data_IF_609064049782
#
_entry.id   IF_609064049782
#
_cell.length_a   1.000
_cell.length_b   1.000
_cell.length_c   1.000
_cell.angle_alpha   90.00
_cell.angle_beta   90.00
_cell.angle_gamma   90.00
#
_symmetry.space_group_name_H-M   'P 1'
#
loop_
_entity.id
_entity.type
_entity.pdbx_description
1 polymer ?
#
# COMPACT_ATOMS: atom_id res chain seq x y z
N UNK A 1 -10.17 -16.37 10.65
CA UNK A 1 -8.42 -16.68 11.18
C UNK A 1 -7.98 -17.58 10.33
N UNK A 2 -8.33 -18.44 9.62
CA UNK A 2 -7.35 -19.78 8.96
C UNK A 2 -7.04 -18.99 7.70
N UNK A 3 -8.02 -18.08 7.09
CA UNK A 3 -7.69 -17.79 5.89
C UNK A 3 -6.18 -16.82 5.84
N UNK A 4 -6.02 -15.75 6.74
CA UNK A 4 -5.16 -15.18 7.10
C UNK A 4 -3.84 -16.06 7.26
N UNK A 5 -4.56 -17.24 8.32
CA UNK A 5 -2.71 -18.09 8.84
C UNK A 5 -2.48 -18.83 7.72
N UNK A 6 -2.94 -19.13 6.85
CA UNK A 6 -2.38 -19.91 5.19
C UNK A 6 -1.73 -18.83 4.54
N UNK A 7 -1.94 -17.45 4.26
CA UNK A 7 -1.33 -16.77 3.94
C UNK A 7 -0.38 -16.06 4.49
N UNK A 8 -0.33 -16.28 6.05
CA UNK A 8 0.76 -16.29 7.02
C UNK A 8 1.86 -17.23 6.27
N UNK A 9 1.68 -18.30 6.52
CA UNK A 9 2.32 -19.47 6.24
C UNK A 9 3.02 -19.71 4.59
N UNK A 10 2.27 -19.15 3.89
CA UNK A 10 3.23 -18.62 2.67
C UNK A 10 3.78 -17.34 2.18
N UNK A 11 3.65 -16.27 2.86
CA UNK A 11 4.36 -15.33 2.61
C UNK A 11 5.67 -15.25 2.16
N UNK A 12 6.16 -15.93 2.30
CA UNK A 12 8.10 -15.97 1.83
C UNK A 12 7.90 -16.53 -0.13
N UNK A 13 6.56 -17.69 0.02
CA UNK A 13 6.72 -18.03 -1.05
C UNK A 13 6.99 -16.81 -2.57
N UNK A 14 7.64 -17.63 -3.70
CA UNK A 14 7.91 -16.51 -5.12
C UNK A 14 6.47 -16.50 -5.32
N UNK A 15 5.09 -17.43 -5.61
CA UNK A 15 3.60 -16.94 -5.61
C UNK A 15 3.24 -15.94 -4.72
N UNK A 16 3.41 -15.72 -3.72
CA UNK A 16 2.61 -15.09 -3.16
C UNK A 16 3.69 -13.71 -2.61
N UNK A 17 4.62 -13.33 -3.33
CA UNK A 17 5.69 -12.29 -3.19
C UNK A 17 5.48 -11.80 -4.74
N UNK A 18 4.80 -12.38 -5.82
CA UNK A 18 4.33 -12.15 -7.09
C UNK A 18 2.89 -11.38 -7.24
N UNK A 19 2.17 -12.12 -6.78
CA UNK A 19 0.56 -11.49 -6.29
C UNK A 19 0.94 -10.17 -4.98
N UNK A 20 1.62 -10.12 -4.44
CA UNK A 20 1.75 -8.72 -3.78
C UNK A 20 2.54 -7.87 -4.33
N UNK A 21 3.37 -7.90 -5.09
CA UNK A 21 4.36 -7.06 -6.16
C UNK A 21 3.30 -6.32 -6.81
N UNK A 22 2.37 -7.48 -7.45
CA UNK A 22 1.09 -6.54 -7.75
C UNK A 22 0.78 -6.11 -7.81
N UNK A 23 0.17 -6.12 -6.61
CA UNK A 23 -1.38 -5.72 -6.23
C UNK A 23 -0.26 -4.47 -5.29
N UNK A 24 0.86 -4.20 -5.33
CA UNK A 24 1.25 -2.60 -4.52
C UNK A 24 0.99 -1.93 -5.68
N UNK A 25 1.83 -2.63 -6.73
CA UNK A 25 1.73 -1.63 -8.19
C UNK A 25 0.63 -0.84 -8.41
N UNK A 26 -0.78 -1.80 -8.90
CA UNK A 26 -1.91 -1.54 -8.88
C UNK A 26 -2.57 -0.77 -8.09
N UNK A 27 -2.29 -0.87 -6.83
CA UNK A 27 -3.35 0.31 -5.79
C UNK A 27 -2.34 1.49 -5.49
N UNK A 28 -1.40 1.79 -5.62
CA UNK A 28 -0.49 2.77 -5.98
C UNK A 28 -0.76 3.76 -6.88
N UNK A 29 -1.23 3.12 -8.16
CA UNK A 29 -1.18 3.36 -9.46
C UNK A 29 -3.02 3.91 -9.76
N UNK A 30 -3.80 3.28 -8.67
CA UNK A 30 -5.11 4.17 -9.09
C UNK A 30 -5.09 4.88 -8.00
N UNK A 31 -5.37 6.17 -8.05
CA UNK A 31 -5.48 7.64 -7.93
C UNK A 31 -6.82 7.50 -7.34
N UNK A 32 -8.12 6.96 -7.73
CA UNK A 32 -9.26 6.33 -7.28
C UNK A 32 -9.47 5.98 -5.79
N UNK A 33 -8.27 5.05 -5.44
CA UNK A 33 -8.48 4.26 -4.06
C UNK A 33 -7.90 5.21 -2.59
N UNK A 34 -7.36 6.22 -3.62
CA UNK A 34 -6.03 6.74 -2.46
C UNK A 34 -7.18 7.37 -1.41
N UNK A 35 -8.31 7.76 -1.57
CA UNK A 35 -8.86 8.50 -0.31
C UNK A 35 -9.26 7.13 0.41
N UNK A 36 -9.57 6.18 0.26
CA UNK A 36 -10.13 4.85 0.88
C UNK A 36 -8.99 4.48 1.59
N UNK A 37 -7.53 4.58 1.80
CA UNK A 37 -6.69 4.53 2.95
C UNK A 37 -5.51 5.61 3.20
N UNK A 38 -5.86 6.99 3.07
CA UNK A 38 -5.90 8.10 3.68
C UNK A 38 -4.38 8.25 3.06
N UNK A 39 -4.47 7.65 1.65
CA UNK A 39 -2.55 8.26 0.92
C UNK A 39 -3.08 9.77 0.24
N UNK A 40 -2.08 10.64 0.43
CA UNK A 40 -2.64 12.11 -0.14
C UNK A 40 -2.11 11.88 -1.65
N UNK A 41 -1.53 10.95 -2.34
CA UNK A 41 -1.09 10.87 -3.69
C UNK A 41 0.63 11.73 -3.46
N UNK A 42 1.01 11.53 -4.81
CA UNK A 42 2.69 11.63 -5.08
C UNK A 42 3.17 12.61 -4.41
N UNK A 43 4.32 12.35 -4.12
CA UNK A 43 5.10 13.80 -2.93
C UNK A 43 6.06 14.52 -4.00
N UNK A 44 6.29 13.91 -5.15
CA UNK A 44 6.82 14.81 -6.21
C UNK A 44 6.67 15.51 -7.10
N UNK A 45 5.87 15.82 -7.77
CA UNK A 45 5.17 17.15 -8.25
C UNK A 45 4.80 18.26 -7.04
N UNK A 46 4.90 17.90 -6.26
CA UNK A 46 4.26 18.38 -4.47
C UNK A 46 5.07 19.05 -3.74
N UNK A 47 6.35 18.70 -3.97
CA UNK A 47 7.67 19.51 -2.63
C UNK A 47 8.49 18.66 -1.64
N UNK A 48 7.12 17.23 -1.80
CA UNK A 48 7.40 16.64 -0.76
C UNK A 48 6.06 16.15 0.10
N UNK A 49 6.66 15.74 1.57
CA UNK A 49 5.21 15.29 2.73
C UNK A 49 5.48 16.29 3.88
N UNK A 50 6.52 16.95 3.97
CA UNK A 50 6.84 17.73 5.45
C UNK A 50 5.85 18.35 5.82
N UNK A 51 5.15 19.09 4.62
CA UNK A 51 3.74 19.92 5.24
C UNK A 51 2.07 19.34 4.55
N UNK A 52 2.83 18.22 4.44
CA UNK A 52 1.03 17.78 3.57
C UNK A 52 0.84 16.34 4.54
N UNK A 53 0.55 16.54 5.67
CA UNK A 53 -0.07 15.05 6.50
C UNK A 53 0.59 13.81 6.09
N UNK A 54 2.02 13.50 5.91
CA UNK A 54 2.25 12.34 5.97
C UNK A 54 2.37 11.86 7.25
N UNK A 55 2.21 12.40 8.22
CA UNK A 55 1.79 12.44 9.84
C UNK A 55 0.83 11.56 10.20
N UNK A 56 0.10 12.12 9.66
CA UNK A 56 -2.00 11.86 9.30
C UNK A 56 -2.08 10.07 8.77
N UNK A 57 -1.43 9.71 8.31
CA UNK A 57 -1.62 8.23 8.29
C UNK A 57 -1.63 7.42 9.17
N UNK A 58 -1.94 6.90 9.59
CA UNK A 58 -2.64 5.98 11.36
C UNK A 58 -1.91 4.78 11.18
N UNK A 59 -1.71 4.37 9.91
CA UNK A 59 -1.56 2.66 9.46
C UNK A 59 -0.15 2.55 8.85
N UNK A 60 1.10 3.66 8.65
CA UNK A 60 2.21 3.29 8.92
C UNK A 60 2.85 3.71 10.25
#
# INVERSE_FOLDING_TARGET
RDRVDILRSMEQSPFFQQIRGGLIVGLYNQEAVWPMFGYEGESFSKGGYINRGFNDINWV
#
